data_IF_014403861777
#
_entry.id   IF_014403861777
#
_cell.length_a   1.000
_cell.length_b   1.000
_cell.length_c   1.000
_cell.angle_alpha   90.00
_cell.angle_beta   90.00
_cell.angle_gamma   90.00
#
_symmetry.space_group_name_H-M   'P 1'
#
loop_
_entity.id
_entity.type
_entity.pdbx_description
1 polymer ?
#
# COMPACT_ATOMS: atom_id res chain seq x y z
N UNK A 1 11.65 -9.46 -16.19
CA UNK A 1 12.00 -8.73 -15.52
C UNK A 1 11.00 -8.61 -14.68
N UNK A 2 10.44 -8.39 -13.38
CA UNK A 2 9.04 -8.42 -12.96
C UNK A 2 8.88 -6.96 -12.53
N UNK A 3 7.88 -6.32 -12.02
CA UNK A 3 7.31 -5.09 -11.93
C UNK A 3 8.37 -4.64 -11.13
N UNK A 4 9.07 -5.35 -9.81
CA UNK A 4 9.29 -4.78 -8.60
C UNK A 4 10.82 -4.08 -9.17
N UNK A 5 11.07 -5.42 -10.68
CA UNK A 5 12.90 -5.28 -10.68
C UNK A 5 12.96 -4.25 -11.51
N UNK A 6 11.95 -3.82 -12.01
CA UNK A 6 12.15 -2.86 -13.31
C UNK A 6 11.67 -1.44 -12.17
N UNK A 7 10.75 -1.23 -11.49
CA UNK A 7 10.64 0.08 -10.47
C UNK A 7 12.46 0.44 -10.03
N UNK A 8 12.45 -0.66 -9.49
CA UNK A 8 13.74 -0.37 -8.60
C UNK A 8 15.36 0.04 -9.80
N UNK A 9 15.17 -0.71 -10.87
CA UNK A 9 16.52 -0.14 -11.94
C UNK A 9 15.61 0.64 -12.16
N UNK A 10 14.37 1.41 -12.67
CA UNK A 10 14.04 2.47 -13.20
C UNK A 10 14.80 3.87 -12.51
N UNK A 11 14.41 3.33 -11.43
CA UNK A 11 14.73 4.72 -10.14
C UNK A 11 15.98 4.83 -9.74
N UNK A 12 17.46 4.08 -10.29
CA UNK A 12 19.01 3.72 -10.34
C UNK A 12 19.05 2.94 -8.78
N UNK A 13 18.21 2.06 -8.09
CA UNK A 13 18.23 1.51 -7.01
C UNK A 13 18.32 -0.18 -7.78
N UNK A 14 19.28 -0.21 -8.97
CA UNK A 14 19.42 -2.05 -9.06
C UNK A 14 20.19 -2.57 -8.22
N UNK A 15 21.07 -2.17 -7.24
CA UNK A 15 21.61 -2.97 -5.81
C UNK A 15 20.84 -3.24 -5.17
N UNK A 16 19.31 -2.70 -4.90
CA UNK A 16 18.56 -3.61 -4.31
C UNK A 16 18.14 -4.88 -4.62
N UNK A 17 17.86 -5.14 -5.52
CA UNK A 17 17.09 -6.58 -6.15
C UNK A 17 18.51 -7.64 -5.18
N UNK A 18 19.53 -7.42 -5.14
CA UNK A 18 20.45 -8.33 -4.54
C UNK A 18 19.61 -8.50 -3.21
N UNK A 19 18.97 -8.38 -2.46
CA UNK A 19 18.51 -8.17 -1.15
C UNK A 19 16.99 -8.26 -0.87
N UNK A 20 16.55 -8.95 -2.31
CA UNK A 20 15.09 -9.58 -2.51
C UNK A 20 15.25 -11.04 -1.79
N UNK A 21 14.47 -11.72 -1.04
CA UNK A 21 14.34 -12.64 -0.62
C UNK A 21 13.35 -13.33 -0.96
N UNK A 22 13.42 -14.31 -1.47
CA UNK A 22 12.09 -15.67 -1.92
C UNK A 22 11.81 -16.68 -0.84
N UNK A 23 10.62 -16.79 -0.59
CA UNK A 23 10.55 -17.82 0.13
C UNK A 23 9.40 -18.78 -1.01
N UNK A 24 9.99 -20.08 -0.40
CA UNK A 24 9.08 -21.36 -0.83
C UNK A 24 7.33 -21.76 -0.98
N UNK A 25 6.98 -20.86 0.38
CA UNK A 25 5.54 -21.02 0.95
C UNK A 25 5.44 -19.05 1.21
N UNK A 26 4.09 -19.16 1.01
CA UNK A 26 3.73 -17.39 1.47
C UNK A 26 3.82 -17.12 2.74
N UNK A 27 4.36 -15.75 2.87
CA UNK A 27 4.05 -15.30 3.81
C UNK A 27 3.53 -14.13 4.59
N UNK A 28 2.10 -14.65 3.96
CA UNK A 28 1.13 -13.50 4.13
C UNK A 28 0.97 -12.50 5.14
N UNK A 29 1.59 -12.91 5.75
CA UNK A 29 0.92 -11.95 7.77
C UNK A 29 2.68 -11.95 8.09
N UNK A 30 2.46 -10.52 8.92
CA UNK A 30 3.53 -10.24 9.36
C UNK A 30 4.32 -11.48 10.43
N UNK A 31 3.87 -12.36 11.13
CA UNK A 31 4.46 -13.59 12.00
C UNK A 31 5.13 -14.64 10.91
N UNK A 32 4.41 -14.88 9.88
CA UNK A 32 4.71 -15.67 8.87
C UNK A 32 5.75 -14.97 7.93
N UNK A 33 5.99 -13.55 7.63
CA UNK A 33 7.36 -13.38 7.54
C UNK A 33 8.22 -13.23 8.11
N UNK A 34 8.25 -13.01 9.70
CA UNK A 34 9.29 -12.39 10.80
C UNK A 34 9.50 -13.97 11.10
N UNK A 35 9.17 -15.21 10.92
CA UNK A 35 9.44 -16.48 11.48
C UNK A 35 10.45 -16.77 10.05
N UNK A 36 10.14 -16.74 8.63
CA UNK A 36 10.82 -16.83 7.79
C UNK A 36 12.21 -16.41 7.99
N UNK A 37 12.20 -14.69 8.34
CA UNK A 37 13.45 -14.34 7.82
C UNK A 37 14.42 -14.48 9.49
N UNK A 38 13.99 -14.97 10.61
CA UNK A 38 14.29 -15.53 11.74
C UNK A 38 14.58 -14.04 12.53
N UNK A 39 13.54 -12.92 12.09
CA UNK A 39 13.28 -11.84 13.23
C UNK A 39 12.03 -11.83 13.68
N UNK A 40 12.18 -10.80 14.40
CA UNK A 40 10.74 -10.09 15.44
C UNK A 40 10.08 -9.12 14.30
N UNK A 41 8.51 -10.04 14.85
CA UNK A 41 7.42 -9.19 13.93
C UNK A 41 7.71 -7.73 13.92
N UNK A 42 7.65 -7.53 15.08
CA UNK A 42 7.82 -5.73 15.00
C UNK A 42 8.78 -5.11 13.86
N UNK A 43 9.54 -5.83 13.10
CA UNK A 43 10.97 -5.45 12.11
C UNK A 43 9.89 -5.43 10.74
N UNK A 44 9.25 -6.45 10.31
CA UNK A 44 8.69 -6.98 9.58
C UNK A 44 7.58 -5.05 9.33
N UNK A 45 7.83 -4.67 8.40
CA UNK A 45 6.79 -3.24 7.38
C UNK A 45 5.98 -4.07 6.57
N UNK A 46 4.55 -3.89 7.66
CA UNK A 46 3.13 -4.19 7.07
C UNK A 46 2.61 -2.73 6.02
N UNK A 47 2.50 -3.02 5.06
CA UNK A 47 1.54 -2.42 4.02
C UNK A 47 -0.18 -2.11 3.98
N UNK A 48 -0.50 -1.35 4.68
CA UNK A 48 -2.31 -1.72 4.61
C UNK A 48 -2.70 -0.53 3.76
N UNK A 49 -3.64 -1.42 2.59
CA UNK A 49 -4.74 -0.21 1.63
C UNK A 49 -5.83 0.14 2.29
N UNK A 50 -5.94 1.47 2.29
CA UNK A 50 -6.92 2.50 3.05
C UNK A 50 -7.61 3.39 1.94
N UNK A 51 -8.70 3.22 1.84
CA UNK A 51 -9.50 4.29 1.14
C UNK A 51 -9.48 5.67 2.50
N UNK A 52 -9.65 6.79 1.79
CA UNK A 52 -9.61 8.10 2.77
C UNK A 52 -10.55 9.01 1.84
N UNK A 53 -11.73 9.75 2.49
CA UNK A 53 -12.18 10.79 1.60
C UNK A 53 -11.33 11.99 0.97
N UNK A 54 -11.45 11.81 -0.28
CA UNK A 54 -10.60 13.13 -1.07
C UNK A 54 -10.39 14.18 -0.45
N UNK A 55 -9.32 14.70 -0.23
CA UNK A 55 -9.23 15.88 0.65
C UNK A 55 -8.90 17.76 -0.17
N UNK A 56 -9.53 17.15 -1.40
CA UNK A 56 -9.52 17.78 -2.58
C UNK A 56 -10.39 18.68 -2.90
N UNK A 57 -11.36 17.52 -2.45
CA UNK A 57 -12.97 17.97 -2.89
C UNK A 57 -13.64 19.37 -1.87
N UNK A 58 -12.84 19.75 -0.64
CA UNK A 58 -13.43 20.03 0.11
C UNK A 58 -13.47 21.64 0.05
N UNK A 59 -13.07 22.22 -1.28
CA UNK A 59 -12.56 23.69 -1.71
C UNK A 59 -12.85 23.99 -3.25
N UNK A 60 -13.83 23.34 -3.92
CA UNK A 60 -14.73 23.57 -4.97
C UNK A 60 -16.48 23.34 -5.07
N UNK A 61 -17.08 24.69 -5.34
CA UNK A 61 -18.31 24.63 -5.88
C UNK A 61 -18.65 23.81 -7.24
N UNK A 62 -19.05 22.64 -6.94
CA UNK A 62 -19.45 21.70 -8.07
C UNK A 62 -19.90 22.95 -9.60
N UNK A 63 -18.48 22.74 -10.60
CA UNK A 63 -19.08 22.62 -11.63
C UNK A 63 -19.50 21.56 -12.15
N UNK A 64 -20.71 21.67 -13.18
CA UNK A 64 -21.49 20.75 -13.81
C UNK A 64 -20.53 20.54 -15.18
N UNK A 65 -19.67 19.10 -14.85
CA UNK A 65 -19.38 18.38 -16.23
C UNK A 65 -20.87 17.48 -17.18
N UNK A 66 -21.63 18.52 -17.63
CA UNK A 66 -22.11 17.44 -18.24
C UNK A 66 -21.46 17.07 -19.83
N UNK A 67 -21.44 15.47 -20.18
CA UNK A 67 -21.14 15.19 -21.38
C UNK A 67 -20.15 13.48 -21.01
N UNK A 68 -21.01 12.65 -20.99
CA UNK A 68 -20.55 11.41 -21.05
C UNK A 68 -20.58 10.90 -22.40
N UNK A 69 -19.73 10.12 -23.46
CA UNK A 69 -20.34 9.22 -24.34
C UNK A 69 -21.08 7.88 -24.38
N UNK A 70 -22.18 7.83 -24.77
CA UNK A 70 -22.53 6.45 -24.45
C UNK A 70 -22.08 5.44 -24.23
N UNK A 71 -22.45 4.22 -23.62
CA UNK A 71 -21.67 3.20 -23.71
C UNK A 71 -22.00 2.14 -24.93
N UNK A 72 -20.74 1.33 -25.16
CA UNK A 72 -20.91 0.20 -25.90
C UNK A 72 -21.26 -0.78 -25.14
N UNK A 73 -22.16 -1.71 -25.77
CA UNK A 73 -22.64 -3.17 -25.38
C UNK A 73 -21.44 -4.38 -25.61
N UNK A 74 -21.08 -4.93 -24.57
CA UNK A 74 -20.16 -5.90 -25.10
C UNK A 74 -20.95 -7.33 -24.51
N UNK A 75 -20.51 -8.19 -25.62
CA UNK A 75 -21.42 -9.90 -25.35
C UNK A 75 -21.58 -10.49 -24.24
N UNK A 76 -22.56 -11.65 -24.08
CA UNK A 76 -22.97 -12.30 -22.66
C UNK A 76 -21.84 -13.00 -22.29
N UNK A 77 -21.35 -13.06 -21.35
CA UNK A 77 -20.13 -14.24 -20.97
C UNK A 77 -18.90 -13.56 -19.71
N UNK A 78 -19.19 -12.33 -19.19
CA UNK A 78 -17.85 -12.11 -18.92
C UNK A 78 -18.34 -11.91 -17.43
N UNK A 79 -17.17 -11.88 -16.57
CA UNK A 79 -16.98 -12.21 -15.56
C UNK A 79 -17.53 -10.78 -14.73
N UNK A 80 -18.01 -10.92 -13.59
CA UNK A 80 -18.92 -9.80 -12.88
C UNK A 80 -18.14 -8.52 -13.08
N UNK A 81 -19.23 -7.49 -13.68
CA UNK A 81 -19.06 -6.32 -13.56
C UNK A 81 -17.92 -5.40 -12.73
N UNK A 82 -17.27 -5.11 -13.05
CA UNK A 82 -16.66 -3.28 -12.08
C UNK A 82 -17.53 -3.32 -11.19
N UNK A 83 -17.32 -2.94 -10.07
CA UNK A 83 -18.03 -2.37 -8.89
C UNK A 83 -18.38 -1.10 -9.46
N UNK A 84 -19.22 -0.34 -9.09
CA UNK A 84 -19.96 0.75 -10.18
C UNK A 84 -18.23 2.11 -9.70
N UNK A 85 -18.32 2.51 -10.73
CA UNK A 85 -17.14 3.88 -10.48
C UNK A 85 -17.55 5.15 -9.99
N UNK A 86 -18.90 5.12 -9.45
CA UNK A 86 -19.39 6.41 -8.99
C UNK A 86 -19.07 6.39 -7.35
N UNK A 87 -18.81 5.76 -6.24
CA UNK A 87 -18.29 5.88 -5.41
C UNK A 87 -16.77 6.36 -5.14
N UNK A 88 -15.77 6.26 -6.11
CA UNK A 88 -14.37 6.50 -6.38
C UNK A 88 -14.36 7.94 -6.47
N UNK A 89 -14.72 8.43 -6.98
CA UNK A 89 -14.51 9.98 -7.22
C UNK A 89 -14.60 10.37 -5.93
N UNK A 90 -15.08 10.12 -4.99
CA UNK A 90 -14.97 10.69 -3.78
C UNK A 90 -13.59 10.45 -2.57
N UNK A 91 -12.82 8.92 -3.22
CA UNK A 91 -11.99 9.11 -2.16
C UNK A 91 -10.67 8.85 -3.12
N UNK A 92 -9.67 9.00 -1.95
CA UNK A 92 -8.23 8.85 -2.53
C UNK A 92 -7.88 7.48 -2.17
N UNK A 93 -7.21 6.36 -2.51
CA UNK A 93 -6.19 5.29 -1.99
C UNK A 93 -4.99 5.95 -1.40
N UNK A 94 -4.35 4.80 -0.27
CA UNK A 94 -3.46 5.37 0.83
C UNK A 94 -3.03 3.85 1.34
N UNK A 95 -1.52 3.82 1.04
CA UNK A 95 -0.86 2.64 1.79
C UNK A 95 -0.38 3.62 3.15
N UNK A 96 -0.70 2.71 4.42
CA UNK A 96 0.01 3.00 5.46
C UNK A 96 1.04 2.03 5.81
N UNK A 97 2.56 2.11 5.27
CA UNK A 97 3.13 1.16 6.24
C UNK A 97 4.07 1.26 7.91
N UNK A 98 3.92 0.08 8.21
CA UNK A 98 3.34 0.02 9.98
C UNK A 98 4.41 -1.06 10.10
N UNK A 99 5.08 -1.33 11.89
CA UNK A 99 5.58 -2.19 12.33
C UNK A 99 4.51 -3.02 12.11
N UNK A 100 4.76 -4.61 12.16
CA UNK A 100 4.21 -6.22 11.77
C UNK A 100 3.33 -6.15 13.37
N UNK A 101 3.97 -5.90 14.62
CA UNK A 101 3.35 -5.45 16.25
C UNK A 101 2.32 -4.23 16.11
N UNK A 102 2.11 -3.26 14.66
CA UNK A 102 1.56 -2.01 14.96
C UNK A 102 0.10 -2.53 14.67
N UNK A 103 -0.86 -1.54 15.61
CA UNK A 103 -2.29 -1.52 14.68
C UNK A 103 -2.71 -0.28 14.91
N UNK A 104 -3.24 0.06 13.20
CA UNK A 104 -3.48 1.78 12.88
C UNK A 104 -4.83 1.63 14.08
N UNK A 105 -4.51 3.06 14.87
CA UNK A 105 -5.22 3.47 15.69
C UNK A 105 -6.69 4.44 14.97
N UNK A 106 -7.95 3.82 15.11
CA UNK A 106 -9.21 4.72 14.45
C UNK A 106 -9.29 6.28 15.05
N UNK A 107 -8.86 6.36 16.28
CA UNK A 107 -8.77 8.02 16.64
C UNK A 107 -7.72 8.81 15.85
N UNK A 108 -6.54 8.44 16.15
CA UNK A 108 -5.22 9.03 15.23
C UNK A 108 -4.96 8.98 13.93
N UNK A 109 -6.28 8.12 13.26
CA UNK A 109 -5.78 7.89 11.36
C UNK A 109 -7.33 9.13 11.50
N UNK A 110 -8.60 9.07 12.03
CA UNK A 110 -9.76 10.12 12.18
C UNK A 110 -8.76 11.42 11.95
N UNK A 111 -8.15 11.55 13.18
CA UNK A 111 -7.48 12.97 13.36
C UNK A 111 -6.64 13.41 12.26
N UNK A 112 -5.69 12.32 11.97
CA UNK A 112 -4.79 12.60 10.94
C UNK A 112 -5.30 12.71 9.86
N UNK A 113 -6.27 12.11 8.84
CA UNK A 113 -6.62 11.85 7.65
C UNK A 113 -8.26 13.15 7.63
N UNK A 114 -8.92 13.03 8.82
CA UNK A 114 -10.44 13.85 8.76
C UNK A 114 -11.08 12.46 7.87
N UNK A 115 -10.88 11.10 8.44
CA UNK A 115 -11.72 9.98 7.70
C UNK A 115 -11.65 9.20 8.02
N UNK A 116 -12.73 7.71 8.06
CA UNK A 116 -12.73 7.10 8.67
C UNK A 116 -12.05 5.52 7.98
N UNK A 117 -11.55 4.76 9.23
CA UNK A 117 -10.60 4.17 8.78
C UNK A 117 -11.10 2.94 7.54
N UNK A 118 -11.29 2.81 6.57
CA UNK A 118 -11.70 2.15 4.98
C UNK A 118 -10.79 1.49 4.57
N UNK A 119 -10.56 0.34 4.90
CA UNK A 119 -10.07 -1.26 4.47
C UNK A 119 -10.14 -1.50 2.85
N UNK A 120 -8.80 -1.36 2.03
CA UNK A 120 -9.26 -1.85 1.12
C UNK A 120 -9.81 -3.22 0.77
N UNK A 121 -10.42 -3.77 0.21
CA UNK A 121 -11.06 -5.49 0.47
C UNK A 121 -10.40 -6.08 -0.43
N UNK A 122 -9.81 -7.45 0.16
CA UNK A 122 -8.94 -8.28 -0.72
C UNK A 122 -9.65 -8.72 -2.36
N UNK A 123 -10.94 -8.45 -2.21
CA UNK A 123 -11.20 -8.40 -3.85
C UNK A 123 -11.02 -7.64 -5.19
N UNK A 124 -10.70 -6.37 -4.46
CA UNK A 124 -10.45 -4.96 -5.30
C UNK A 124 -9.14 -4.38 -5.09
N UNK A 125 -8.22 -5.04 -4.05
CA UNK A 125 -6.97 -4.40 -3.38
C UNK A 125 -5.70 -4.57 -4.81
N UNK A 126 -5.77 -5.62 -5.54
CA UNK A 126 -5.19 -6.06 -6.81
C UNK A 126 -5.71 -4.63 -7.99
N UNK A 127 -6.62 -4.21 -8.02
CA UNK A 127 -6.77 -3.36 -9.27
C UNK A 127 -6.46 -1.97 -8.49
N UNK A 128 -6.88 -1.60 -7.27
CA UNK A 128 -6.59 -0.27 -6.85
C UNK A 128 -4.91 -0.32 -6.43
N UNK A 129 -4.43 -1.10 -6.27
CA UNK A 129 -2.80 -0.87 -5.59
C UNK A 129 -2.03 -0.76 -6.64
N UNK A 130 -2.36 -2.81 -7.54
CA UNK A 130 -1.49 -3.41 -8.23
C UNK A 130 -0.60 -4.54 -7.97
N UNK A 131 -1.18 -4.66 -6.45
CA UNK A 131 -0.53 -6.03 -5.77
C UNK A 131 -1.56 -7.23 -5.09
N UNK A 132 -1.51 -8.22 -5.46
CA UNK A 132 -2.23 -8.89 -4.27
C UNK A 132 -2.07 -8.69 -2.99
N UNK A 133 -3.30 -9.31 -2.17
CA UNK A 133 -3.61 -9.52 -1.02
C UNK A 133 -2.11 -10.58 -0.52
N UNK A 134 -1.16 -9.72 0.61
CA UNK A 134 0.04 -10.90 1.01
C UNK A 134 1.43 -9.73 0.01
N UNK A 135 1.08 -9.55 -1.05
CA UNK A 135 2.40 -8.67 -2.15
C UNK A 135 2.11 -7.03 -1.99
N UNK A 136 0.95 -6.85 -1.28
CA UNK A 136 0.83 -5.34 -1.06
C UNK A 136 2.24 -4.42 -0.19
N UNK A 137 2.71 -3.74 -1.19
CA UNK A 137 4.22 -3.31 -0.84
C UNK A 137 4.07 -1.63 -1.34
N UNK A 138 4.88 -0.81 -0.77
CA UNK A 138 4.98 0.92 -1.32
C UNK A 138 5.49 0.50 -2.48
N UNK A 139 6.05 0.39 -2.64
CA UNK A 139 7.03 0.18 -4.63
C UNK A 139 6.41 -0.12 -5.73
N UNK A 140 6.51 0.81 -6.83
CA UNK A 140 5.96 0.10 -7.98
C UNK A 140 4.38 0.13 -7.84
N UNK A 141 3.63 0.59 -6.95
CA UNK A 141 2.40 0.57 -6.97
C UNK A 141 1.71 1.75 -8.29
N UNK A 142 -0.01 1.65 -8.40
CA UNK A 142 -0.37 2.40 -9.17
C UNK A 142 -0.45 3.94 -8.49
N UNK A 143 -0.27 4.68 -9.90
CA UNK A 143 0.19 6.28 -9.61
C UNK A 143 -0.77 6.89 -8.80
N UNK A 144 -2.16 6.46 -8.61
CA UNK A 144 -2.83 7.36 -7.91
C UNK A 144 -2.46 7.15 -6.33
N UNK A 145 -1.71 6.28 -6.03
CA UNK A 145 -1.76 5.81 -4.32
C UNK A 145 -0.58 6.59 -3.87
N UNK A 146 -0.74 7.06 -3.07
CA UNK A 146 0.15 7.72 -1.99
C UNK A 146 0.53 6.82 -0.85
N UNK A 147 2.08 6.82 -0.38
CA UNK A 147 2.46 6.12 0.26
C UNK A 147 2.77 6.90 1.79
N UNK A 148 2.38 6.46 3.20
CA UNK A 148 2.95 7.09 4.07
C UNK A 148 3.77 5.90 5.08
N UNK A 149 4.37 6.69 5.49
CA UNK A 149 5.63 5.72 6.88
C UNK A 149 4.99 6.08 7.92
N UNK A 150 4.75 4.79 8.85
CA UNK A 150 4.13 5.34 10.60
C UNK A 150 5.65 5.47 11.29
N UNK A 151 5.59 5.75 12.24
CA UNK A 151 6.77 6.07 12.73
C UNK A 151 6.60 5.16 13.62
N UNK A 152 5.64 3.90 14.16
CA UNK A 152 6.15 2.77 14.87
C UNK A 152 7.32 1.89 14.17
N UNK A 153 7.64 2.29 12.79
CA UNK A 153 9.13 1.59 12.40
C UNK A 153 10.36 2.26 13.14
N UNK A 154 10.51 3.72 13.40
CA UNK A 154 11.97 4.05 13.53
C UNK A 154 12.13 3.74 14.71
N UNK A 155 11.98 2.64 15.24
CA UNK A 155 12.97 1.80 16.24
C UNK A 155 13.89 0.99 15.68
N UNK A 156 13.94 1.01 14.48
CA UNK A 156 14.44 -0.29 14.33
C UNK A 156 15.48 0.37 12.54
N UNK A 157 16.93 0.27 12.57
CA UNK A 157 17.58 0.50 11.72
C UNK A 157 17.56 -0.25 10.28
N UNK A 158 16.99 -1.50 10.19
CA UNK A 158 16.58 -2.16 9.45
C UNK A 158 15.12 -2.84 9.20
N UNK A 159 14.40 -3.07 8.67
CA UNK A 159 13.25 -3.43 8.39
C UNK A 159 13.14 -4.73 7.15
N UNK A 160 12.08 -5.31 7.09
CA UNK A 160 11.46 -6.03 5.80
C UNK A 160 10.28 -6.05 5.32
N UNK A 161 10.15 -5.33 4.36
CA UNK A 161 9.21 -5.01 3.70
C UNK A 161 8.38 -6.14 2.33
N UNK A 162 7.22 -6.00 2.44
CA UNK A 162 6.52 -7.17 1.46
C UNK A 162 6.91 -6.83 0.22
N UNK A 163 7.53 -7.51 -0.71
CA UNK A 163 7.95 -7.12 -1.98
C UNK A 163 7.22 -7.73 -3.81
N UNK A 164 6.17 -7.27 -3.98
CA UNK A 164 5.25 -7.93 -5.05
C UNK A 164 4.37 -8.88 -5.12
N UNK A 165 4.88 -9.70 -4.08
CA UNK A 165 4.23 -11.16 -4.11
C UNK A 165 4.32 -11.57 -2.78
N UNK A 166 3.21 -12.32 -2.46
CA UNK A 166 3.06 -13.38 -1.30
C UNK A 166 4.41 -14.08 -0.69
N UNK A 167 5.13 -14.02 -1.62
CA UNK A 167 6.44 -15.32 -1.22
C UNK A 167 7.84 -14.01 -1.30
N UNK A 168 7.75 -12.87 -1.74
CA UNK A 168 9.11 -12.17 -1.69
C UNK A 168 8.77 -11.09 -0.56
N UNK A 169 10.13 -10.33 0.09
CA UNK A 169 10.06 -9.28 0.95
C UNK A 169 11.75 -8.64 0.62
N UNK A 170 11.74 -7.70 1.31
CA UNK A 170 13.34 -6.83 0.84
C UNK A 170 13.33 -6.50 1.88
N UNK A 171 15.18 -6.49 2.37
CA UNK A 171 15.42 -5.90 3.38
C UNK A 171 16.02 -4.27 3.75
N UNK A 172 15.67 -3.26 4.12
CA UNK A 172 15.61 -1.87 3.96
C UNK A 172 15.95 -1.19 5.21
N UNK A 173 16.76 0.08 4.89
CA UNK A 173 16.76 1.03 6.15
C UNK A 173 15.70 1.81 5.64
N UNK A 174 15.34 2.70 6.90
CA UNK A 174 14.47 3.67 6.69
C UNK A 174 14.77 4.94 5.76
N UNK A 175 15.86 5.04 5.30
CA UNK A 175 16.30 6.38 4.20
C UNK A 175 16.00 5.71 2.94
N UNK A 176 16.11 4.29 2.75
CA UNK A 176 15.81 3.48 1.79
C UNK A 176 14.15 3.39 1.80
N UNK A 177 13.52 3.02 2.36
CA UNK A 177 12.25 2.98 2.80
C UNK A 177 11.31 4.69 2.21
N UNK A 178 12.05 5.19 2.50
CA UNK A 178 11.33 6.42 2.25
C UNK A 178 11.89 6.77 0.56
N UNK A 179 13.17 6.84 0.49
CA UNK A 179 13.23 6.99 -0.80
C UNK A 179 13.12 6.42 -1.98
N UNK A 180 12.53 4.97 -1.57
CA UNK A 180 11.86 4.06 -2.58
C UNK A 180 10.59 3.58 -2.61
N UNK A 181 9.40 4.67 -1.86
CA UNK A 181 8.27 4.38 -1.46
C UNK A 181 7.86 5.28 -2.34
N UNK A 182 6.58 5.00 -3.07
CA UNK A 182 6.46 5.05 -4.44
C UNK A 182 5.35 6.12 -4.01
N UNK A 183 5.37 7.34 -4.33
CA UNK A 183 4.56 8.62 -3.69
C UNK A 183 4.34 8.92 -2.77
N UNK A 184 5.73 8.73 -1.61
CA UNK A 184 5.31 8.94 -0.44
C UNK A 184 5.05 10.29 -0.14
N UNK A 185 4.49 10.48 1.15
CA UNK A 185 3.84 11.90 0.93
C UNK A 185 4.94 12.64 2.59
N UNK A 186 4.52 11.63 3.83
CA UNK A 186 5.33 11.79 5.07
C UNK A 186 5.07 10.43 5.90
N UNK A 187 6.10 10.66 7.09
CA UNK A 187 6.02 10.27 8.20
C UNK A 187 4.73 10.56 9.06
N UNK A 188 3.89 9.99 9.55
CA UNK A 188 2.70 9.93 10.19
C UNK A 188 2.79 9.01 11.74
N UNK A 189 1.93 9.76 13.01
CA UNK A 189 1.42 8.47 14.05
C UNK A 189 0.09 8.08 14.09
N UNK A 190 -0.11 7.10 13.70
CA UNK A 190 -1.20 6.67 13.48
C UNK A 190 -1.94 5.63 13.81
N UNK A 191 -0.93 4.25 14.49
CA UNK A 191 -0.56 3.11 15.36
C UNK A 191 -0.72 3.23 16.60
N UNK A 192 -1.14 2.51 17.32
CA UNK A 192 -0.83 2.02 18.53
C UNK A 192 -0.35 0.44 18.94
N UNK A 193 -0.12 0.07 20.02
CA UNK A 193 0.37 -1.12 20.16
C UNK A 193 1.57 -1.53 19.75
N UNK A 194 2.42 -0.96 19.30
CA UNK A 194 4.05 -1.06 19.19
C UNK A 194 4.97 -0.88 20.34
N UNK A 195 5.14 -1.55 21.04
CA UNK A 195 6.02 -1.35 22.37
C UNK A 195 7.57 -2.42 22.05
#
# INVERSE_FOLDING_TARGET
MDRISHYFVSRGAGHLLDRISHFQESSATSELAAERLNCECSQIAKSIAIFIKNPALRRGKLRHAQNLPAAAQGPPGSPPTPVAPMFYDKLCSIIVVTSGDAKVSKLKFKDRFNSQLDLIGSSIVQDVIGYPVGGVCPFGINSNVRVYLDVSLKRFDTIHAACGTPNTTITLNLDELEEYSENFVEWVDVCDGWM
#
